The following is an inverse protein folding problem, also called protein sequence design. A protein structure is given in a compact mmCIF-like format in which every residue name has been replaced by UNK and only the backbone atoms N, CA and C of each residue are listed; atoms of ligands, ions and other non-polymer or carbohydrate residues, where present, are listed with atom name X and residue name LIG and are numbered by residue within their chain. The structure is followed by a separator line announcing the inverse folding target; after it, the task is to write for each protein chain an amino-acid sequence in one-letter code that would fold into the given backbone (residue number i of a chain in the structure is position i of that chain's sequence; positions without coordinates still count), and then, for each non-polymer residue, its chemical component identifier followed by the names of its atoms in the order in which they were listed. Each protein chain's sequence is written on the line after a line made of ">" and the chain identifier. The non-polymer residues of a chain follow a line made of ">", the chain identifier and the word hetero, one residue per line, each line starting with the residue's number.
data_IF_614625456405
#
_entry.id   IF_614625456405
#
_cell.length_a   1.000
_cell.length_b   1.000
_cell.length_c   1.000
_cell.angle_alpha   90.00
_cell.angle_beta   90.00
_cell.angle_gamma   90.00
#
_symmetry.space_group_name_H-M   'P 1'
#
loop_
_entity.id
_entity.type
_entity.pdbx_description
1 polymer ?
#
# COMPACT_ATOMS: atom_id res chain seq x y z
N UNK A 1 5.64 4.42 -14.94
CA UNK A 1 6.26 3.35 -15.74
C UNK A 1 7.58 3.13 -14.69
N UNK A 2 7.41 1.75 -14.12
CA UNK A 2 8.64 1.38 -13.32
C UNK A 2 9.42 0.32 -14.23
N UNK A 3 10.22 0.94 -14.95
CA UNK A 3 10.93 -0.07 -15.77
C UNK A 3 12.05 -0.69 -15.24
N UNK A 4 11.88 -1.64 -15.13
CA UNK A 4 12.87 -3.03 -14.72
C UNK A 4 13.93 -2.59 -13.74
N UNK A 5 14.14 -2.40 -12.72
CA UNK A 5 14.85 -2.00 -11.62
C UNK A 5 14.47 -2.51 -10.29
N UNK A 6 13.20 -2.02 -10.40
CA UNK A 6 12.89 -2.13 -8.89
C UNK A 6 12.20 -3.92 -8.83
N UNK A 7 12.92 -4.63 -7.57
CA UNK A 7 12.07 -5.51 -7.25
C UNK A 7 10.25 -5.55 -6.57
N UNK A 8 9.57 -6.52 -6.77
CA UNK A 8 8.54 -6.53 -6.81
C UNK A 8 7.74 -6.31 -5.47
N UNK A 9 8.84 -7.21 -4.90
CA UNK A 9 8.76 -7.85 -3.01
C UNK A 9 9.06 -5.92 -2.39
N UNK A 10 9.82 -5.29 -2.83
CA UNK A 10 10.52 -3.84 -2.19
C UNK A 10 8.98 -3.26 -2.66
N UNK A 11 8.24 -3.48 -3.45
CA UNK A 11 7.00 -2.14 -4.02
C UNK A 11 5.95 -2.99 -2.87
N UNK A 12 6.06 -4.04 -2.60
CA UNK A 12 4.70 -4.68 -2.04
C UNK A 12 5.34 -3.77 -0.03
N UNK A 13 6.22 -4.32 0.35
CA UNK A 13 7.05 -4.06 1.46
C UNK A 13 6.48 -2.27 1.61
N UNK A 14 6.63 -2.02 0.80
CA UNK A 14 6.55 -0.45 0.88
C UNK A 14 5.63 0.25 0.84
N UNK A 15 4.92 -0.39 -0.11
CA UNK A 15 3.17 -0.02 0.14
C UNK A 15 2.42 -0.31 1.05
N UNK A 16 2.81 -1.39 1.64
CA UNK A 16 2.40 -2.24 3.24
C UNK A 16 2.57 -1.43 4.38
N UNK A 17 3.92 -1.16 4.02
CA UNK A 17 4.95 -0.10 4.88
C UNK A 17 3.49 1.45 5.54
N UNK A 18 3.38 2.07 4.08
CA UNK A 18 3.34 3.03 3.69
C UNK A 18 1.34 3.35 4.14
N UNK A 19 0.68 1.97 3.77
CA UNK A 19 -0.70 1.88 4.31
C UNK A 19 -0.45 1.54 5.61
N UNK A 20 0.24 1.08 6.30
CA UNK A 20 0.12 1.06 7.66
C UNK A 20 0.03 2.97 8.52
N UNK A 21 1.43 3.09 7.75
CA UNK A 21 1.67 4.36 8.68
C UNK A 21 0.36 5.10 7.91
N UNK A 22 -0.40 5.12 7.02
CA UNK A 22 -1.65 5.84 6.70
C UNK A 22 -2.70 5.74 8.14
N UNK A 23 -3.10 3.89 8.29
CA UNK A 23 -4.15 3.66 9.02
C UNK A 23 -4.02 3.81 10.33
N UNK A 24 -2.07 4.15 10.97
CA UNK A 24 -1.96 4.66 12.48
C UNK A 24 -2.00 6.25 12.11
N UNK A 25 -2.30 7.38 11.40
CA UNK A 25 -2.29 8.36 11.41
C UNK A 25 -3.92 8.60 11.21
N UNK A 26 -4.44 8.10 10.16
CA UNK A 26 -5.80 7.94 10.14
C UNK A 26 -6.56 7.75 11.87
N UNK A 27 -6.31 6.77 12.76
CA UNK A 27 -6.80 6.74 14.01
C UNK A 27 -6.53 7.34 14.71
N UNK A 28 -5.53 8.16 14.54
CA UNK A 28 -4.50 9.33 15.73
C UNK A 28 -5.88 10.61 15.45
N UNK A 29 -5.53 10.86 13.96
CA UNK A 29 -6.52 11.91 13.39
C UNK A 29 -7.93 11.55 13.99
N UNK A 30 -8.44 10.52 13.94
CA UNK A 30 -9.92 10.45 14.79
C UNK A 30 -10.26 10.92 15.69
N UNK A 31 -9.21 9.69 17.00
CA UNK A 31 -8.70 10.42 18.21
C UNK A 31 -8.65 11.80 18.64
N UNK A 32 -7.98 12.59 17.53
CA UNK A 32 -7.91 14.15 17.98
C UNK A 32 -9.47 14.44 17.12
N UNK A 33 -10.57 14.38 16.76
CA UNK A 33 -11.52 14.63 16.67
C UNK A 33 -11.46 15.47 15.41
N UNK A 34 -10.45 14.83 14.49
CA UNK A 34 -10.15 15.40 12.77
C UNK A 34 -11.05 14.74 11.85
N UNK A 35 -12.14 14.39 11.88
CA UNK A 35 -12.97 13.57 10.84
C UNK A 35 -12.50 13.71 9.51
N UNK A 36 -12.26 15.09 9.08
CA UNK A 36 -11.81 14.61 7.48
C UNK A 36 -10.33 14.40 6.97
N UNK A 37 -9.36 15.05 8.16
CA UNK A 37 -8.17 14.03 8.11
C UNK A 37 -8.09 12.59 8.14
N UNK A 38 -8.85 11.86 9.22
CA UNK A 38 -9.20 10.55 9.43
C UNK A 38 -9.82 9.56 8.47
N UNK A 39 -10.69 10.41 7.68
CA UNK A 39 -10.97 9.89 6.58
C UNK A 39 -9.94 9.98 5.27
N UNK A 40 -9.64 11.29 4.77
CA UNK A 40 -8.50 11.25 4.06
C UNK A 40 -7.64 10.05 4.11
N UNK A 41 -6.65 9.90 5.25
CA UNK A 41 -5.64 8.37 5.93
C UNK A 41 -6.48 7.77 5.61
N UNK A 42 -7.75 7.39 5.64
CA UNK A 42 -7.92 5.83 5.28
C UNK A 42 -8.56 5.46 4.27
N UNK A 43 -8.96 6.46 3.84
CA UNK A 43 -8.77 6.20 1.97
C UNK A 43 -7.49 5.92 1.31
N UNK A 44 -6.51 6.67 2.17
CA UNK A 44 -4.99 6.07 1.81
C UNK A 44 -4.75 4.62 2.03
N UNK A 45 -5.18 4.55 3.52
CA UNK A 45 -4.41 3.03 3.80
C UNK A 45 -4.67 2.23 2.83
N UNK A 46 -6.29 2.27 2.75
CA UNK A 46 -6.83 1.07 1.57
C UNK A 46 -6.33 1.47 -0.16
N UNK A 47 -6.11 2.56 -0.36
CA UNK A 47 -5.50 2.61 -1.69
C UNK A 47 -3.95 2.20 -1.85
N UNK A 48 -3.14 2.17 -0.74
CA UNK A 48 -1.74 1.68 -0.72
C UNK A 48 -2.32 -0.15 -0.06
N UNK A 49 -3.14 -0.33 0.80
CA UNK A 49 -3.23 -1.84 0.42
C UNK A 49 -3.47 -2.76 -0.75
N UNK A 50 -4.48 -2.04 -1.44
CA UNK A 50 -4.97 -2.40 -3.07
C UNK A 50 -3.68 -2.42 -3.88
N UNK A 51 -2.69 -1.53 -3.98
CA UNK A 51 -1.71 -1.17 -4.45
C UNK A 51 -0.39 -2.51 -4.07
N UNK A 52 -0.29 -2.64 -3.01
CA UNK A 52 0.35 -4.04 -2.52
C UNK A 52 -0.31 -5.04 -2.73
N UNK A 53 -1.19 -5.81 -2.64
CA UNK A 53 -1.68 -6.48 -3.39
C UNK A 53 -2.16 -6.69 -4.74
N UNK A 54 -1.88 -5.67 -5.54
CA UNK A 54 -1.80 -5.64 -7.29
C UNK A 54 -0.02 -5.64 -7.24
N UNK A 55 1.13 -5.31 -6.87
CA UNK A 55 2.22 -5.29 -6.42
C UNK A 55 2.61 -7.23 -6.48
N UNK A 56 2.22 -7.77 -5.22
CA UNK A 56 1.91 -9.44 -5.03
C UNK A 56 1.15 -9.99 -6.39
N UNK A 57 0.16 -9.66 -7.15
CA UNK A 57 -0.30 -10.47 -8.40
C UNK A 57 1.30 -10.26 -9.44
N UNK A 58 2.05 -9.59 -9.41
CA UNK A 58 2.87 -9.26 -10.49
C UNK A 58 4.00 -9.91 -10.50
N UNK A 59 4.12 -10.80 -9.10
CA UNK A 59 4.91 -11.33 -8.47
C UNK A 59 4.62 -12.78 -8.97
N UNK A 60 3.32 -13.13 -8.77
CA UNK A 60 3.04 -14.69 -8.99
C UNK A 60 3.01 -14.82 -11.16
N UNK A 61 2.90 -13.82 -11.59
CA UNK A 61 2.80 -13.57 -12.50
C UNK A 61 4.35 -13.76 -13.70
N UNK A 62 4.66 -13.61 -12.77
CA UNK A 62 6.34 -13.74 -13.01
C UNK A 62 6.90 -14.86 -12.52
N UNK A 63 6.63 -15.58 -11.72
CA UNK A 63 6.87 -17.30 -11.48
C UNK A 63 6.28 -17.72 -12.42
N UNK A 64 4.84 -17.71 -12.84
CA UNK A 64 4.50 -18.68 -13.65
C UNK A 64 4.54 -18.47 -15.27
N UNK A 65 5.64 -17.81 -15.06
CA UNK A 65 6.28 -17.51 -16.81
C UNK A 65 7.87 -18.23 -16.90
N UNK A 66 8.11 -19.19 -15.49
CA UNK A 66 9.77 -19.36 -15.29
C UNK A 66 9.54 -20.93 -15.58
N UNK A 67 8.37 -21.47 -15.73
CA UNK A 67 8.15 -23.27 -15.98
C UNK A 67 7.42 -23.35 -17.56
#
# INVERSE_FOLDING_TARGET
>A
MFGRRVPPHLVFLFSLLLALACAVAAFFALRAESWVTGAIGLILAVWFAIDAVRAYGWQKAKEGQKK
#
